data_IF_653368483722
#
_entry.id   IF_653368483722
#
_cell.length_a   1.000
_cell.length_b   1.000
_cell.length_c   1.000
_cell.angle_alpha   90.00
_cell.angle_beta   90.00
_cell.angle_gamma   90.00
#
_symmetry.space_group_name_H-M   'P 1'
#
loop_
_entity.id
_entity.type
_entity.pdbx_description
1 polymer ?
#
# COMPACT_ATOMS: atom_id res chain seq x y z
N UNK A 1 15.86 8.81 25.84
CA UNK A 1 16.20 7.47 24.99
C UNK A 1 14.76 7.37 24.29
N UNK A 2 13.97 7.02 24.92
CA UNK A 2 12.68 6.01 24.50
C UNK A 2 11.60 6.97 23.29
N UNK A 3 11.90 8.11 23.35
CA UNK A 3 11.37 8.88 21.79
C UNK A 3 12.12 8.51 20.97
N UNK A 4 13.36 9.05 20.55
CA UNK A 4 14.28 8.47 19.79
C UNK A 4 13.68 7.12 18.92
N UNK A 5 13.63 6.02 19.78
CA UNK A 5 13.51 4.60 19.64
C UNK A 5 11.96 4.69 18.79
N UNK A 6 10.80 5.44 19.24
CA UNK A 6 10.15 5.74 19.10
C UNK A 6 10.19 6.08 16.91
N UNK A 7 10.56 7.47 17.38
CA UNK A 7 10.78 7.91 15.80
C UNK A 7 11.45 6.68 14.41
N UNK A 8 12.67 6.14 15.18
CA UNK A 8 13.14 5.42 14.31
C UNK A 8 12.24 4.10 14.10
N UNK A 9 11.69 3.61 14.77
CA UNK A 9 10.43 2.70 14.90
C UNK A 9 9.70 2.90 13.79
N UNK A 10 9.11 4.35 14.03
CA UNK A 10 8.19 4.84 13.12
C UNK A 10 8.58 4.92 11.69
N UNK A 11 9.62 5.89 11.52
CA UNK A 11 10.50 5.28 10.12
C UNK A 11 11.03 4.14 9.59
N UNK A 12 11.37 3.42 10.13
CA UNK A 12 11.55 2.48 9.73
C UNK A 12 10.35 1.14 9.07
N UNK A 13 8.96 1.44 10.23
CA UNK A 13 7.74 0.68 10.25
C UNK A 13 7.27 1.21 8.43
N UNK A 14 7.29 2.43 8.25
CA UNK A 14 7.24 3.64 6.67
C UNK A 14 7.87 2.41 5.94
N UNK A 15 9.27 2.82 6.20
CA UNK A 15 10.23 2.38 5.08
C UNK A 15 9.43 0.74 4.54
N UNK A 16 9.38 -0.20 5.33
CA UNK A 16 9.37 -1.17 5.60
C UNK A 16 7.49 -1.50 4.50
N UNK A 17 6.79 -0.36 4.84
CA UNK A 17 5.49 -0.72 4.66
C UNK A 17 5.04 0.33 2.83
N UNK A 18 6.28 0.97 2.32
CA UNK A 18 5.98 1.76 1.52
C UNK A 18 7.00 0.76 0.00
N UNK A 19 8.15 0.71 0.66
CA UNK A 19 9.33 -0.17 -0.53
C UNK A 19 9.73 -1.80 0.16
N UNK A 20 9.79 -2.12 1.34
CA UNK A 20 9.91 -3.11 1.79
C UNK A 20 9.45 -4.60 1.24
N UNK A 21 7.62 -3.80 1.28
CA UNK A 21 6.98 -4.89 0.99
C UNK A 21 6.98 -5.28 -0.30
N UNK A 22 7.64 -4.54 -1.40
CA UNK A 22 7.65 -4.58 -2.81
C UNK A 22 8.02 -5.93 -3.54
N UNK A 23 8.65 -6.81 -2.85
CA UNK A 23 8.68 -8.23 -3.66
C UNK A 23 7.96 -9.03 -3.40
N UNK A 24 7.37 -8.90 -1.69
CA UNK A 24 6.08 -9.37 -1.69
C UNK A 24 4.26 -9.47 -2.49
N UNK A 25 4.81 -8.16 -2.74
CA UNK A 25 3.82 -7.92 -3.68
C UNK A 25 4.38 -8.19 -4.95
N UNK A 26 4.81 -8.27 -5.48
CA UNK A 26 5.66 -9.48 -6.99
C UNK A 26 5.05 -10.53 -6.74
N UNK A 27 5.46 -11.03 -5.69
CA UNK A 27 5.17 -12.65 -5.59
C UNK A 27 3.54 -12.59 -5.45
N UNK A 28 2.49 -11.84 -4.59
CA UNK A 28 1.53 -11.91 -4.54
C UNK A 28 0.21 -11.61 -5.64
N UNK A 29 0.99 -10.71 -6.73
CA UNK A 29 0.26 -10.02 -7.87
C UNK A 29 0.26 -11.47 -8.81
N UNK A 30 1.84 -12.22 -8.86
CA UNK A 30 1.98 -13.63 -9.68
C UNK A 30 1.14 -14.88 -9.19
N UNK A 31 0.94 -14.73 -7.93
CA UNK A 31 0.10 -15.84 -7.60
C UNK A 31 -1.39 -15.82 -7.89
N UNK A 32 -2.09 -14.39 -7.81
CA UNK A 32 -3.09 -14.09 -8.26
C UNK A 32 -3.46 -13.98 -9.18
N UNK A 33 -2.56 -13.33 -9.93
CA UNK A 33 -2.68 -13.60 -11.70
C UNK A 33 -2.54 -15.47 -12.08
N UNK A 34 -2.15 -16.07 -11.49
CA UNK A 34 -2.02 -17.17 -12.01
C UNK A 34 -3.68 -18.02 -11.20
N UNK A 35 -4.12 -17.40 -9.66
CA UNK A 35 -5.09 -17.95 -9.96
C UNK A 35 -6.18 -17.71 -10.40
N UNK A 36 -6.93 -16.53 -10.86
CA UNK A 36 -7.59 -15.99 -11.88
C UNK A 36 -7.33 -16.50 -13.63
N UNK A 37 -6.49 -17.05 -13.86
CA UNK A 37 -5.98 -17.67 -15.40
C UNK A 37 -5.75 -19.23 -14.52
N UNK A 38 -6.56 -19.84 -13.65
CA UNK A 38 -6.32 -21.33 -13.46
C UNK A 38 -5.08 -21.97 -14.05
N UNK A 39 -3.98 -21.64 -13.33
CA UNK A 39 -3.07 -21.76 -13.23
C UNK A 39 -1.91 -21.53 -11.99
N UNK A 40 -1.11 -22.19 -11.95
CA UNK A 40 0.07 -22.15 -10.81
C UNK A 40 0.80 -21.23 -10.96
N UNK A 41 1.21 -19.88 -9.65
CA UNK A 41 2.04 -19.63 -9.72
C UNK A 41 3.16 -19.63 -9.39
N UNK A 42 4.30 -19.32 -9.04
CA UNK A 42 5.57 -19.41 -8.82
C UNK A 42 5.85 -20.28 -7.39
N UNK A 43 6.78 -21.51 -7.87
CA UNK A 43 6.96 -22.87 -6.88
C UNK A 43 8.00 -23.61 -7.28
N UNK A 44 8.79 -22.90 -8.08
CA UNK A 44 10.51 -23.64 -8.10
C UNK A 44 11.26 -23.51 -7.52
N UNK A 45 11.72 -22.02 -7.54
CA UNK A 45 12.61 -21.16 -6.84
C UNK A 45 12.42 -21.47 -5.77
N UNK A 46 13.93 -22.43 -5.07
CA UNK A 46 14.24 -22.18 -3.92
C UNK A 46 15.90 -22.07 -3.21
N UNK A 47 15.78 -21.69 -2.11
CA UNK A 47 17.26 -21.81 -1.27
C UNK A 47 17.30 -22.84 -0.16
N UNK A 48 18.13 -24.01 -1.00
CA UNK A 48 17.99 -25.21 0.00
C UNK A 48 17.06 -25.88 0.04
N UNK A 49 15.94 -26.06 0.85
CA UNK A 49 14.91 -26.98 1.42
C UNK A 49 14.13 -25.69 1.15
N UNK A 50 14.06 -24.78 1.58
CA UNK A 50 12.77 -23.53 1.26
C UNK A 50 12.83 -23.09 0.76
N UNK A 51 10.96 -22.69 0.06
CA UNK A 51 10.37 -22.32 -1.18
C UNK A 51 9.82 -21.63 -0.85
N UNK A 52 9.47 -21.23 0.43
CA UNK A 52 8.00 -20.62 0.76
C UNK A 52 7.04 -19.86 -0.06
N UNK A 53 6.83 -21.22 -1.08
CA UNK A 53 5.42 -21.12 -1.90
C UNK A 53 5.53 -20.15 -2.63
N UNK A 54 7.17 -19.94 -3.16
CA UNK A 54 7.71 -19.15 -4.60
C UNK A 54 8.16 -17.60 -3.95
N UNK A 55 8.06 -17.13 -2.70
CA UNK A 55 8.35 -15.88 -2.42
C UNK A 55 10.00 -15.27 -2.46
N UNK A 56 10.44 -16.67 -2.32
CA UNK A 56 11.95 -16.69 -3.21
C UNK A 56 12.68 -16.27 -4.11
N UNK A 57 11.25 -16.27 -5.22
CA UNK A 57 11.72 -15.89 -6.31
C UNK A 57 11.84 -13.92 -6.55
N UNK A 58 10.70 -13.65 -5.33
CA UNK A 58 10.73 -12.51 -5.76
C UNK A 58 12.35 -11.58 -4.92
N UNK A 59 12.63 -12.07 -4.48
CA UNK A 59 14.00 -12.14 -4.13
C UNK A 59 15.22 -11.95 -4.85
N UNK A 60 15.54 -13.35 -5.66
CA UNK A 60 15.84 -13.53 -6.87
C UNK A 60 16.01 -12.91 -7.83
N UNK A 61 14.66 -11.84 -7.84
CA UNK A 61 14.45 -10.89 -8.93
C UNK A 61 15.08 -9.83 -8.68
N UNK A 62 14.56 -9.26 -7.27
CA UNK A 62 15.48 -8.52 -6.86
C UNK A 62 17.20 -8.25 -7.13
N UNK A 63 17.84 -9.58 -6.42
CA UNK A 63 18.90 -9.95 -6.24
C UNK A 63 19.58 -9.55 -7.92
N UNK A 64 19.09 -10.27 -8.91
CA UNK A 64 19.40 -10.17 -10.33
C UNK A 64 19.37 -8.81 -10.76
N UNK A 65 18.38 -7.69 -10.43
CA UNK A 65 18.40 -6.10 -10.88
C UNK A 65 19.52 -5.78 -10.18
N UNK A 66 20.05 -6.13 -9.37
CA UNK A 66 21.62 -5.31 -8.47
C UNK A 66 22.71 -5.77 -9.39
N UNK A 67 22.94 -7.19 -9.58
CA UNK A 67 24.19 -7.71 -10.25
C UNK A 67 24.07 -7.44 -11.45
N UNK A 68 22.99 -7.18 -12.27
CA UNK A 68 22.87 -6.90 -14.00
C UNK A 68 23.41 -5.92 -14.01
N UNK A 69 24.05 -5.60 -15.34
CA UNK A 69 24.59 -5.07 -16.39
C UNK A 69 23.56 -3.49 -16.24
N UNK A 70 24.08 -2.76 -16.14
CA UNK A 70 23.40 -1.12 -16.25
C UNK A 70 24.39 -0.77 -17.60
N UNK A 71 23.61 -1.17 -18.33
CA UNK A 71 23.93 -0.60 -19.81
C UNK A 71 23.37 0.66 -19.72
N UNK A 72 23.76 1.68 -20.92
CA UNK A 72 23.24 3.27 -21.18
C UNK A 72 23.60 3.10 -22.57
N UNK A 73 22.81 3.18 -23.49
CA UNK A 73 22.49 3.20 -25.06
C UNK A 73 23.68 4.16 -25.58
N UNK A 74 24.42 3.97 -26.63
CA UNK A 74 25.68 5.12 -27.24
C UNK A 74 24.35 6.85 -27.21
N UNK A 75 23.27 6.50 -28.42
CA UNK A 75 22.74 7.49 -28.85
C UNK A 75 21.93 8.76 -27.74
N UNK A 76 21.94 7.90 -26.64
CA UNK A 76 21.64 9.00 -25.34
C UNK A 76 22.42 10.00 -25.24
N UNK A 77 22.05 11.25 -24.87
CA UNK A 77 22.90 13.03 -25.56
C UNK A 77 22.85 13.28 -23.80
N UNK A 78 21.86 12.93 -22.54
CA UNK A 78 21.35 13.63 -21.86
C UNK A 78 21.27 12.10 -21.02
N UNK A 79 22.64 12.13 -20.41
CA UNK A 79 22.60 10.81 -19.66
C UNK A 79 22.49 10.86 -17.64
N UNK A 80 22.89 12.49 -17.67
CA UNK A 80 22.09 13.29 -16.47
C UNK A 80 20.64 12.77 -16.21
N UNK A 81 20.16 13.29 -16.60
CA UNK A 81 18.41 12.98 -16.71
C UNK A 81 18.16 11.58 -17.06
N UNK A 82 19.06 11.06 -17.81
CA UNK A 82 18.72 9.46 -18.00
C UNK A 82 18.53 8.42 -16.70
N UNK A 83 19.99 9.19 -16.05
CA UNK A 83 19.83 8.40 -14.17
C UNK A 83 19.42 8.88 -13.47
N UNK A 84 18.47 9.80 -13.46
CA UNK A 84 18.00 10.81 -12.13
C UNK A 84 16.29 10.61 -12.40
N UNK A 85 15.83 10.25 -13.69
CA UNK A 85 14.59 10.10 -14.09
C UNK A 85 14.06 8.72 -13.31
N UNK A 86 14.29 7.31 -13.17
CA UNK A 86 14.42 7.18 -12.28
C UNK A 86 14.24 6.89 -10.78
N UNK A 87 14.86 8.12 -10.33
CA UNK A 87 14.99 8.14 -8.77
C UNK A 87 14.24 9.00 -8.67
N UNK A 88 14.01 9.71 -9.21
CA UNK A 88 12.56 11.23 -8.94
C UNK A 88 11.10 10.17 -8.74
N UNK A 89 11.36 9.33 -9.48
CA UNK A 89 9.61 8.39 -9.43
C UNK A 89 9.63 7.83 -8.16
N UNK A 90 10.98 7.37 -7.83
CA UNK A 90 11.20 6.28 -6.68
C UNK A 90 10.86 7.42 -5.46
N UNK A 91 11.57 8.08 -5.21
CA UNK A 91 11.77 9.20 -4.35
C UNK A 91 10.56 9.74 -4.15
N UNK A 92 9.93 9.86 -4.71
CA UNK A 92 8.47 10.88 -4.86
C UNK A 92 7.10 9.68 -4.62
N UNK A 93 7.55 8.91 -5.21
CA UNK A 93 6.63 7.24 -4.43
C UNK A 93 7.07 6.88 -3.18
N UNK A 94 7.99 7.26 -2.73
CA UNK A 94 8.65 6.75 -1.28
C UNK A 94 8.37 7.67 -0.35
N UNK A 95 8.51 9.43 -0.73
CA UNK A 95 7.94 10.00 0.15
C UNK A 95 6.35 10.29 0.68
N UNK A 96 5.59 9.81 -0.17
CA UNK A 96 4.18 9.80 -0.17
C UNK A 96 3.66 9.14 1.13
N UNK A 97 4.21 8.41 1.82
CA UNK A 97 4.07 6.95 3.03
C UNK A 97 4.48 8.07 4.28
N UNK A 98 5.03 9.19 3.74
CA UNK A 98 5.79 9.82 4.93
C UNK A 98 4.63 10.37 6.12
N UNK A 99 3.36 11.06 5.63
CA UNK A 99 2.47 11.24 6.43
C UNK A 99 1.67 10.33 6.97
N UNK A 100 1.63 9.43 6.22
CA UNK A 100 0.36 8.35 6.90
C UNK A 100 0.39 7.48 8.09
N UNK A 101 -0.49 7.81 8.91
CA UNK A 101 -0.67 7.37 10.56
C UNK A 101 -1.07 6.15 10.36
N UNK A 102 -0.43 4.85 11.08
CA UNK A 102 -0.55 3.85 11.54
C UNK A 102 -1.27 3.54 12.88
N UNK A 103 -1.50 4.11 13.77
CA UNK A 103 -1.63 4.02 14.71
C UNK A 103 -2.07 5.16 15.50
N UNK A 104 -2.89 5.70 16.27
CA UNK A 104 -3.19 6.48 17.47
C UNK A 104 -1.76 7.04 17.77
N UNK A 105 -1.84 8.77 18.72
CA UNK A 105 -1.48 8.77 19.15
C UNK A 105 -0.99 8.39 20.56
N UNK A 106 0.20 8.07 20.48
CA UNK A 106 1.27 7.10 21.31
C UNK A 106 1.66 7.73 22.84
N UNK A 107 0.98 7.86 23.84
CA UNK A 107 1.38 8.62 25.08
C UNK A 107 2.36 7.42 26.03
N UNK A 108 3.79 7.84 26.21
CA UNK A 108 4.89 6.86 26.94
C UNK A 108 5.00 8.44 27.82
N UNK A 109 5.30 8.02 28.90
CA UNK A 109 6.17 8.41 29.82
C UNK A 109 5.11 10.14 30.13
N UNK A 110 3.99 10.52 29.70
CA UNK A 110 3.09 11.74 29.89
C UNK A 110 4.06 12.59 28.12
N UNK A 111 4.82 12.03 27.58
CA UNK A 111 5.17 12.37 26.14
C UNK A 111 3.97 11.87 24.91
N UNK A 112 3.41 12.60 24.31
CA UNK A 112 2.47 12.35 23.05
C UNK A 112 3.43 12.37 22.15
N UNK A 113 3.61 10.80 21.55
CA UNK A 113 4.02 10.42 19.70
C UNK A 113 3.26 10.19 18.82
N UNK A 114 3.18 10.92 17.67
CA UNK A 114 2.50 10.85 16.44
C UNK A 114 2.81 9.29 16.15
N UNK A 115 1.92 8.30 15.54
CA UNK A 115 2.54 7.24 14.64
C UNK A 115 2.50 7.40 13.22
N UNK A 116 3.78 8.15 13.16
CA UNK A 116 4.10 8.79 11.19
C UNK A 116 5.30 9.33 11.54
N UNK A 117 5.88 8.85 9.90
CA UNK A 117 7.06 8.74 9.96
C UNK A 117 7.51 10.12 10.02
N UNK A 118 6.64 10.63 9.41
CA UNK A 118 7.39 12.76 9.59
C UNK A 118 6.27 13.27 9.88
N UNK A 119 5.47 13.74 11.10
CA UNK A 119 4.83 15.12 11.93
C UNK A 119 4.96 15.85 11.12
N UNK A 120 4.12 15.81 10.19
CA UNK A 120 3.87 16.99 9.03
C UNK A 120 3.19 18.42 9.13
N UNK A 121 2.66 19.60 9.00
CA UNK A 121 2.01 20.38 9.40
C UNK A 121 1.24 20.53 7.56
N UNK A 122 2.26 19.90 6.64
CA UNK A 122 0.76 19.40 5.35
C UNK A 122 0.16 18.45 5.02
N UNK A 123 0.41 17.62 5.78
CA UNK A 123 -1.15 16.41 5.96
C UNK A 123 -1.31 15.80 4.53
N UNK A 124 -2.12 15.88 4.25
CA UNK A 124 -2.66 15.41 2.90
C UNK A 124 -1.79 16.20 1.71
N UNK A 125 -1.81 17.63 1.41
CA UNK A 125 -0.79 17.98 0.44
C UNK A 125 0.70 17.99 0.01
N UNK A 126 1.56 17.20 1.11
CA UNK A 126 2.18 16.31 1.14
C UNK A 126 2.44 15.42 0.16
N UNK A 127 1.21 14.50 0.27
CA UNK A 127 0.95 13.35 -1.27
C UNK A 127 0.67 13.97 -2.16
N UNK A 128 -0.21 15.38 -2.72
CA UNK A 128 -0.64 15.88 -3.49
C UNK A 128 0.86 16.12 -4.18
N UNK A 129 1.51 17.05 -3.50
CA UNK A 129 2.89 17.78 -4.01
C UNK A 129 3.74 16.48 -4.46
N UNK A 130 3.99 15.47 -3.65
CA UNK A 130 4.64 14.42 -4.43
C UNK A 130 3.99 13.34 -5.20
N UNK A 131 2.97 12.99 -5.72
CA UNK A 131 2.09 12.78 -6.36
C UNK A 131 2.60 13.50 -7.88
N UNK A 132 2.39 14.61 -7.76
CA UNK A 132 2.57 15.72 -9.03
C UNK A 132 3.70 15.27 -9.54
N UNK A 133 5.16 15.73 -8.48
CA UNK A 133 6.26 15.35 -8.51
C UNK A 133 6.40 14.24 -9.46
N UNK A 134 6.47 12.85 -9.21
CA UNK A 134 6.55 11.51 -9.66
C UNK A 134 6.14 11.84 -11.32
N UNK A 135 5.11 12.30 -11.55
CA UNK A 135 5.32 12.28 -13.17
C UNK A 135 6.86 13.17 -14.25
N UNK A 136 7.26 13.92 -13.44
CA UNK A 136 8.58 14.56 -13.84
C UNK A 136 9.48 13.95 -13.78
N UNK A 137 9.18 12.60 -13.32
CA UNK A 137 10.28 11.59 -13.52
C UNK A 137 9.93 10.76 -14.66
N UNK A 138 8.84 10.39 -15.26
CA UNK A 138 8.11 9.56 -16.53
C UNK A 138 8.42 10.52 -17.23
N UNK A 139 8.31 11.60 -17.01
CA UNK A 139 8.30 12.65 -18.71
C UNK A 139 9.98 12.50 -19.46
N UNK A 140 10.93 13.03 -17.73
CA UNK A 140 12.42 13.00 -17.86
C UNK A 140 12.96 11.77 -18.09
N UNK A 141 12.34 10.59 -17.86
CA UNK A 141 12.38 8.71 -18.79
C UNK A 141 12.70 9.24 -20.47
N UNK A 142 11.46 9.27 -20.64
CA UNK A 142 11.09 9.23 -21.72
C UNK A 142 11.43 10.33 -22.80
N UNK A 143 11.96 11.48 -22.55
CA UNK A 143 12.48 11.97 -23.03
C UNK A 143 13.84 11.85 -22.99
N UNK A 144 14.62 11.74 -22.22
CA UNK A 144 15.83 11.31 -22.16
C UNK A 144 16.73 10.11 -22.69
N UNK A 145 15.50 8.91 -22.97
CA UNK A 145 16.13 7.87 -23.71
C UNK A 145 16.05 8.21 -25.20
N UNK A 146 15.73 9.08 -25.65
CA UNK A 146 15.72 9.45 -26.55
C UNK A 146 15.21 8.63 -28.50
N UNK A 147 14.45 8.01 -27.54
CA UNK A 147 13.35 6.61 -28.60
C UNK A 147 11.92 7.21 -28.62
N UNK A 148 11.47 7.35 -30.19
CA UNK A 148 10.39 7.78 -30.69
C UNK A 148 9.15 7.26 -29.76
N UNK A 149 9.26 6.04 -29.29
CA UNK A 149 8.22 5.17 -28.63
C UNK A 149 8.32 5.30 -26.88
N UNK A 150 9.52 5.94 -26.53
CA UNK A 150 9.56 5.83 -25.07
C UNK A 150 9.06 7.63 -24.72
N UNK A 151 9.38 8.43 -25.54
CA UNK A 151 8.62 9.37 -25.66
C UNK A 151 6.88 9.37 -25.87
N UNK A 152 6.78 8.96 -27.08
CA UNK A 152 5.16 8.46 -27.14
C UNK A 152 4.51 8.48 -25.68
N UNK A 153 5.68 7.41 -25.11
CA UNK A 153 4.83 6.43 -23.78
C UNK A 153 4.96 7.45 -22.97
N UNK A 154 5.50 8.16 -22.42
CA UNK A 154 5.97 9.40 -21.28
C UNK A 154 5.07 10.34 -21.62
N UNK A 155 4.60 11.12 -22.74
CA UNK A 155 3.95 11.70 -23.02
C UNK A 155 2.32 11.48 -22.81
N UNK A 156 1.74 10.53 -23.21
CA UNK A 156 0.49 9.59 -22.44
C UNK A 156 0.67 9.67 -21.29
N UNK A 157 1.41 8.86 -21.13
CA UNK A 157 1.57 8.93 -18.91
C UNK A 157 1.25 10.51 -18.49
N UNK A 158 1.88 11.28 -18.84
CA UNK A 158 1.30 12.55 -18.10
C UNK A 158 0.56 12.82 -18.66
N UNK A 159 0.10 12.74 -19.83
CA UNK A 159 -1.25 13.20 -19.97
C UNK A 159 -2.85 12.84 -19.21
N UNK A 160 -2.39 11.59 -18.93
CA UNK A 160 -3.02 11.25 -17.92
C UNK A 160 -2.98 10.94 -16.52
N UNK A 161 -1.83 11.03 -16.09
CA UNK A 161 -2.06 11.27 -14.43
C UNK A 161 -1.85 12.78 -14.09
N UNK A 162 -1.93 14.17 -15.25
CA UNK A 162 -2.14 14.82 -15.10
C UNK A 162 -3.64 15.29 -14.88
N UNK A 163 -4.58 14.74 -16.16
CA UNK A 163 -6.01 14.92 -15.62
C UNK A 163 -6.75 13.99 -14.33
N UNK A 164 -5.91 13.02 -14.55
CA UNK A 164 -6.61 12.44 -13.00
C UNK A 164 -6.78 12.70 -11.29
N UNK A 165 -4.86 13.66 -11.58
CA UNK A 165 -4.53 14.10 -10.47
C UNK A 165 -5.28 15.44 -10.03
N UNK A 166 -5.90 16.11 -11.18
CA UNK A 166 -6.75 17.30 -10.97
C UNK A 166 -8.02 16.47 -10.49
N UNK A 167 -8.61 15.66 -10.64
CA UNK A 167 -9.91 15.14 -9.97
C UNK A 167 -9.79 14.64 -8.93
N UNK A 168 -8.48 13.95 -8.75
CA UNK A 168 -8.16 13.64 -7.32
C UNK A 168 -8.47 14.60 -6.66
N UNK A 169 -7.49 15.57 -7.04
CA UNK A 169 -7.83 16.99 -5.97
C UNK A 169 -9.19 17.29 -5.48
N UNK A 170 -9.67 17.79 -6.47
CA UNK A 170 -11.01 17.89 -6.41
C UNK A 170 -11.81 17.14 -5.34
N UNK A 171 -11.69 15.59 -5.42
CA UNK A 171 -12.01 15.03 -4.47
C UNK A 171 -12.20 14.97 -2.99
N UNK A 172 -10.60 14.97 -2.79
CA UNK A 172 -10.06 15.53 -1.26
C UNK A 172 -10.84 16.70 -0.75
N UNK A 173 -10.90 18.00 -1.93
CA UNK A 173 -11.67 19.24 -1.09
C UNK A 173 -12.93 18.48 -0.87
N UNK A 174 -13.64 17.74 -1.35
CA UNK A 174 -15.24 17.21 -0.41
C UNK A 174 -14.67 16.61 0.52
N UNK A 175 -14.01 16.11 0.96
CA UNK A 175 -13.67 15.72 2.89
C UNK A 175 -13.03 16.29 3.14
N UNK A 176 -11.84 17.45 2.83
CA UNK A 176 -11.47 18.40 4.02
C UNK A 176 -12.75 19.65 4.44
N UNK A 177 -13.91 19.53 3.28
CA UNK A 177 -14.84 20.15 4.09
C UNK A 177 -15.66 19.70 4.96
N UNK A 178 -15.84 18.16 5.13
CA UNK A 178 -16.82 17.52 5.61
C UNK A 178 -16.48 17.31 6.92
N UNK A 179 -14.68 17.07 7.07
CA UNK A 179 -13.89 16.71 8.58
C UNK A 179 -13.15 18.47 8.89
N UNK A 180 -13.06 19.12 7.83
CA UNK A 180 -12.55 20.63 8.48
C UNK A 180 -10.45 20.55 9.00
N UNK A 181 -10.15 19.25 8.28
CA UNK A 181 -9.00 19.05 8.76
C UNK A 181 -8.29 18.80 7.49
N UNK A 182 -7.01 19.39 7.05
CA UNK A 182 -5.63 18.67 6.52
C UNK A 182 -5.28 17.07 6.93
N UNK A 183 -4.98 17.53 8.30
CA UNK A 183 -4.26 15.98 8.83
C UNK A 183 -4.80 15.29 9.07
N UNK A 184 -4.08 14.41 8.67
CA UNK A 184 -4.69 12.63 8.08
C UNK A 184 -4.61 11.70 9.87
N UNK A 185 -4.37 12.41 10.72
CA UNK A 185 -4.69 11.65 12.03
C UNK A 185 -5.80 12.39 12.76
N UNK A 186 -6.07 13.68 12.22
CA UNK A 186 -7.57 14.29 12.85
C UNK A 186 -8.79 13.61 11.45
N UNK A 187 -8.51 13.49 10.41
CA UNK A 187 -8.84 12.48 9.75
C UNK A 187 -9.99 11.39 10.16
N UNK A 188 -8.47 10.78 10.61
CA UNK A 188 -9.08 9.19 11.21
C UNK A 188 -9.87 9.43 12.60
N UNK A 189 -9.38 10.77 13.37
CA UNK A 189 -10.03 10.51 14.78
C UNK A 189 -11.51 11.23 14.77
N UNK A 190 -11.70 11.64 13.45
CA UNK A 190 -13.40 11.92 13.05
C UNK A 190 -14.03 11.24 12.17
N UNK A 191 -13.68 10.09 12.18
CA UNK A 191 -14.06 8.77 11.72
C UNK A 191 -14.31 7.64 12.95
N UNK A 192 -13.85 8.13 13.81
CA UNK A 192 -14.45 7.31 15.34
C UNK A 192 -15.83 7.28 15.44
N UNK A 193 -16.48 6.17 15.86
CA UNK A 193 -17.76 6.59 15.94
C UNK A 193 -18.81 5.51 15.17
N UNK A 194 -19.86 5.82 15.44
CA UNK A 194 -20.90 5.15 14.59
C UNK A 194 -22.08 6.68 14.29
N UNK A 195 -22.05 6.22 12.88
CA UNK A 195 -23.47 6.82 12.50
C UNK A 195 -24.99 6.25 12.35
N UNK A 196 -26.06 6.84 12.96
CA UNK A 196 -26.96 6.15 12.98
C UNK A 196 -26.88 4.99 14.31
N UNK A 197 -25.84 4.63 14.73
CA UNK A 197 -25.31 3.53 16.05
C UNK A 197 -25.25 2.46 15.42
N UNK A 198 -25.27 2.06 13.98
CA UNK A 198 -24.78 0.88 13.73
C UNK A 198 -23.45 1.09 12.38
N UNK A 199 -23.92 1.95 11.28
CA UNK A 199 -22.88 2.11 10.17
C UNK A 199 -21.44 3.29 11.11
N UNK A 200 -19.94 2.53 10.60
CA UNK A 200 -19.21 3.24 10.90
C UNK A 200 -18.98 4.50 10.64
N UNK A 201 -18.33 5.45 10.91
CA UNK A 201 -18.62 6.95 10.46
C UNK A 201 -17.22 6.98 8.95
N UNK A 202 -16.92 5.93 8.66
CA UNK A 202 -15.75 6.10 7.82
C UNK A 202 -15.86 7.25 6.65
N UNK A 203 -14.98 7.56 6.01
CA UNK A 203 -15.59 8.49 4.60
C UNK A 203 -16.03 7.85 3.30
N UNK A 204 -15.93 6.25 3.21
CA UNK A 204 -16.78 5.92 2.24
C UNK A 204 -17.94 6.16 2.21
N UNK A 205 -18.55 6.02 3.54
CA UNK A 205 -19.80 6.90 3.70
C UNK A 205 -20.51 7.89 3.61
N UNK A 206 -19.53 8.63 4.29
CA UNK A 206 -19.77 10.40 4.40
C UNK A 206 -19.73 10.71 3.30
N UNK A 207 -18.59 10.63 2.14
CA UNK A 207 -18.50 10.60 0.77
C UNK A 207 -18.49 9.91 0.20
N UNK A 208 -19.29 8.88 -0.27
CA UNK A 208 -19.44 8.26 -1.46
C UNK A 208 -18.80 8.42 -2.96
N UNK A 209 -19.64 9.37 -3.57
CA UNK A 209 -18.88 9.90 -4.38
C UNK A 209 -17.35 10.76 -4.58
N UNK A 210 -16.85 10.71 -3.44
CA UNK A 210 -15.37 11.53 -3.78
C UNK A 210 -14.58 10.37 -3.53
N UNK A 211 -15.18 9.20 -2.75
CA UNK A 211 -14.28 7.78 -2.44
C UNK A 211 -13.98 6.82 -3.87
N UNK A 212 -15.34 7.23 -4.63
CA UNK A 212 -14.80 6.46 -6.02
C UNK A 212 -14.12 7.17 -6.91
N UNK A 213 -14.38 8.27 -6.81
CA UNK A 213 -13.60 9.46 -7.91
C UNK A 213 -12.07 9.14 -7.51
N UNK A 214 -12.41 9.13 -6.26
CA UNK A 214 -10.62 8.82 -5.48
C UNK A 214 -9.90 7.88 -5.98
N UNK A 215 -10.44 6.50 -5.55
CA UNK A 215 -10.34 5.11 -5.63
C UNK A 215 -9.64 5.18 -7.11
N UNK A 216 -10.72 5.82 -8.04
CA UNK A 216 -10.70 5.84 -9.77
C UNK A 216 -9.11 6.05 -10.36
N UNK A 217 -9.60 7.46 -9.63
CA UNK A 217 -7.62 8.31 -9.78
C UNK A 217 -6.36 7.57 -9.05
N UNK A 218 -6.69 7.33 -7.67
CA UNK A 218 -5.63 6.27 -7.35
C UNK A 218 -5.37 5.49 -8.27
N UNK A 219 -6.02 4.97 -8.82
CA UNK A 219 -5.74 3.68 -10.05
C UNK A 219 -5.15 3.79 -11.27
N UNK A 220 -5.41 5.24 -11.65
CA UNK A 220 -4.77 5.44 -12.82
C UNK A 220 -3.45 6.42 -12.48
N UNK A 221 -3.12 6.61 -11.36
CA UNK A 221 -1.54 7.15 -11.31
C UNK A 221 -0.75 5.99 -10.86
N UNK A 222 -1.04 4.75 -10.67
CA UNK A 222 -0.25 3.91 -10.73
C UNK A 222 0.68 3.46 -11.63
N UNK A 223 0.04 4.12 -12.86
CA UNK A 223 -0.37 3.54 -14.34
C UNK A 223 0.43 2.00 -14.49
N UNK A 224 -0.56 1.22 -13.61
CA UNK A 224 -1.15 -0.42 -14.02
C UNK A 224 -2.37 -0.70 -14.77
N UNK A 225 -2.51 -1.71 -15.19
CA UNK A 225 -3.54 -1.95 -15.75
C UNK A 225 -5.44 -1.93 -14.97
N UNK A 226 -6.16 -1.53 -15.35
CA UNK A 226 -6.50 -0.95 -16.55
C UNK A 226 -5.80 0.36 -17.45
N UNK A 227 -4.89 1.10 -16.74
CA UNK A 227 -4.70 2.55 -16.73
C UNK A 227 -3.40 2.09 -17.28
N UNK A 228 -2.56 1.36 -17.52
CA UNK A 228 -1.50 1.16 -18.57
C UNK A 228 -0.96 1.85 -19.56
N UNK A 229 -1.33 2.84 -20.16
CA UNK A 229 -1.19 3.88 -20.87
C UNK A 229 0.23 3.65 -21.36
N UNK A 230 1.34 3.88 -19.68
CA UNK A 230 2.54 4.37 -20.13
C UNK A 230 3.46 3.06 -20.26
N UNK A 231 3.16 1.97 -20.05
CA UNK A 231 3.83 0.25 -20.06
C UNK A 231 3.48 0.35 -22.01
N UNK A 232 1.89 0.29 -21.84
CA UNK A 232 1.57 -0.48 -22.86
C UNK A 232 2.33 -1.34 -24.04
N UNK A 233 2.26 -2.55 -23.42
CA UNK A 233 3.58 -3.46 -23.68
C UNK A 233 2.48 -3.97 -25.78
N UNK A 234 1.63 -3.95 -25.33
CA UNK A 234 0.51 -4.01 -27.02
C UNK A 234 0.92 -3.30 -28.01
N UNK A 235 1.31 -1.94 -27.12
CA UNK A 235 1.11 -0.68 -28.33
C UNK A 235 2.64 -0.19 -28.73
N UNK A 236 3.20 0.35 -26.93
CA UNK A 236 3.93 0.94 -27.62
C UNK A 236 5.40 -0.02 -26.60
N UNK A 237 5.60 -1.12 -26.91
CA UNK A 237 6.63 -2.00 -26.42
C UNK A 237 6.42 -2.11 -24.80
N UNK A 238 6.95 -0.90 -24.18
CA UNK A 238 7.15 -0.83 -22.68
C UNK A 238 7.20 0.61 -22.57
N UNK A 239 7.17 2.05 -23.46
CA UNK A 239 7.10 3.01 -23.12
C UNK A 239 8.44 3.86 -22.63
N UNK A 240 7.75 4.02 -21.79
CA UNK A 240 9.78 5.13 -21.23
C UNK A 240 10.58 4.01 -20.21
N UNK A 241 10.03 3.22 -20.16
CA UNK A 241 11.15 1.68 -19.63
C UNK A 241 11.70 1.07 -20.54
N UNK A 242 12.12 1.29 -21.85
CA UNK A 242 11.90 0.46 -22.98
C UNK A 242 13.88 0.72 -23.21
N UNK A 243 14.06 1.94 -22.59
CA UNK A 243 16.03 2.08 -22.77
C UNK A 243 16.89 1.83 -21.49
N UNK A 244 15.79 1.41 -20.45
CA UNK A 244 16.18 0.71 -19.19
C UNK A 244 17.00 -0.26 -18.94
N UNK A 245 18.46 -0.19 -18.32
CA UNK A 245 18.49 -1.80 -17.75
C UNK A 245 18.79 -1.70 -16.14
N UNK A 246 19.17 -3.06 -15.81
CA UNK A 246 19.53 -3.27 -14.50
C UNK A 246 18.49 -2.51 -13.32
N UNK A 247 19.65 -2.23 -12.12
CA UNK A 247 19.10 -1.54 -11.09
C UNK A 247 18.00 0.05 -11.64
N UNK A 248 18.28 0.64 -12.86
CA UNK A 248 17.19 2.27 -13.32
C UNK A 248 16.10 1.55 -13.86
N UNK A 249 15.86 0.72 -14.37
CA UNK A 249 14.83 0.12 -14.59
C UNK A 249 14.15 -0.44 -13.34
N UNK A 250 15.01 -1.04 -12.81
CA UNK A 250 14.16 -1.63 -11.28
C UNK A 250 13.74 -0.62 -10.04
N UNK A 251 14.33 0.35 -10.50
CA UNK A 251 14.04 1.41 -9.81
C UNK A 251 12.13 2.31 -9.86
N UNK A 252 12.46 2.51 -11.31
CA UNK A 252 11.16 2.75 -11.87
C UNK A 252 10.19 1.63 -11.23
N UNK A 253 10.00 0.10 -11.79
CA UNK A 253 9.24 -0.62 -11.14
C UNK A 253 8.90 -1.30 -9.69
N UNK A 254 9.91 -0.66 -8.95
CA UNK A 254 9.62 -0.37 -7.08
C UNK A 254 8.87 0.55 -6.94
N UNK A 255 9.23 1.62 -7.38
CA UNK A 255 8.69 3.42 -7.69
C UNK A 255 7.00 2.99 -7.83
N UNK A 256 6.54 2.62 -9.01
CA UNK A 256 5.74 1.78 -9.23
C UNK A 256 4.88 1.37 -7.84
N UNK A 257 4.94 0.16 -7.56
CA UNK A 257 4.70 -0.70 -6.05
C UNK A 257 4.82 -0.10 -5.08
N UNK A 258 5.58 0.52 -4.82
CA UNK A 258 5.57 1.75 -3.60
C UNK A 258 4.36 2.89 -4.05
N UNK A 259 4.35 3.13 -5.43
CA UNK A 259 2.76 4.09 -5.77
C UNK A 259 1.81 3.70 -5.03
N UNK A 260 1.94 2.38 -5.78
CA UNK A 260 0.51 1.48 -5.40
C UNK A 260 0.14 1.22 -3.61
N UNK A 261 1.81 1.15 -2.68
CA UNK A 261 1.22 0.78 -1.16
C UNK A 261 0.94 2.27 -1.13
N UNK A 262 1.53 3.06 -1.19
CA UNK A 262 1.11 4.65 -0.90
C UNK A 262 -0.84 5.18 -1.25
N UNK A 263 -0.64 4.43 -2.32
CA UNK A 263 -2.47 4.69 -2.54
C UNK A 263 -3.43 4.01 -2.24
N UNK A 264 -2.90 2.84 -1.54
CA UNK A 264 -3.86 1.82 -0.66
C UNK A 264 -3.77 2.18 0.75
N UNK A 265 -2.48 2.80 1.56
CA UNK A 265 -2.95 2.97 2.56
C UNK A 265 -3.82 4.04 2.71
N UNK A 266 -2.95 5.80 1.50
CA UNK A 266 -4.22 6.59 2.00
C UNK A 266 -5.89 5.90 1.72
N UNK A 267 -5.91 5.73 0.89
CA UNK A 267 -7.50 4.86 0.42
C UNK A 267 -7.71 4.52 1.79
N UNK A 268 -7.22 3.60 2.69
CA UNK A 268 -7.63 3.26 3.92
C UNK A 268 -7.63 4.19 4.77
N UNK A 269 -6.49 5.05 5.01
CA UNK A 269 -6.88 6.02 5.86
C UNK A 269 -8.28 7.09 5.76
N UNK A 270 -7.70 7.39 4.42
CA UNK A 270 -9.30 8.44 3.80
C UNK A 270 -10.49 7.62 4.30
N UNK A 271 -10.34 6.92 3.84
CA UNK A 271 -12.17 5.84 3.63
C UNK A 271 -12.54 5.06 4.33
N UNK A 272 -11.54 4.15 4.62
CA UNK A 272 -12.14 3.01 5.69
C UNK A 272 -11.28 3.24 7.28
N UNK A 273 -11.30 4.39 7.72
CA UNK A 273 -11.26 4.77 9.21
C UNK A 273 -9.81 4.26 9.45
N UNK A 274 -8.78 4.19 8.88
CA UNK A 274 -7.11 3.77 9.02
C UNK A 274 -7.13 3.07 9.92
N UNK A 275 -6.52 3.09 11.21
CA UNK A 275 -6.45 2.25 12.12
C UNK A 275 -7.22 1.68 13.09
N UNK A 276 -8.62 2.09 13.04
CA UNK A 276 -9.89 2.03 13.58
C UNK A 276 -10.19 0.50 13.79
N UNK A 277 -10.74 0.00 14.86
CA UNK A 277 -11.50 -1.02 14.79
C UNK A 277 -12.96 -0.54 14.58
N UNK A 278 -13.90 -1.11 13.34
CA UNK A 278 -15.80 -1.20 13.76
C UNK A 278 -15.70 -0.82 14.70
N UNK A 279 -16.57 0.25 15.19
CA UNK A 279 -17.26 0.01 16.70
C UNK A 279 -16.46 0.12 17.74
N UNK A 280 -14.95 0.35 17.66
CA UNK A 280 -13.90 0.82 18.60
C UNK A 280 -13.14 1.79 18.64
N UNK A 281 -13.66 2.48 19.83
CA UNK A 281 -12.65 3.46 19.87
C UNK A 281 -11.10 2.90 20.66
N UNK A 282 -10.44 4.44 20.69
CA UNK A 282 -9.23 3.95 21.49
C UNK A 282 -8.98 3.76 22.98
N UNK A 283 -9.76 4.14 23.37
CA UNK A 283 -10.14 4.24 24.52
C UNK A 283 -11.22 3.07 25.21
N UNK A 284 -11.65 2.50 24.53
CA UNK A 284 -12.74 1.05 24.38
C UNK A 284 -11.49 0.20 24.32
N UNK A 285 -10.33 -0.13 23.56
CA UNK A 285 -9.82 -0.93 23.24
C UNK A 285 -8.76 -0.97 24.39
N UNK A 286 -7.91 0.12 25.10
CA UNK A 286 -7.51 -0.07 26.15
C UNK A 286 -7.91 -0.15 27.41
N UNK A 287 -9.57 0.28 27.53
CA UNK A 287 -10.12 -0.18 28.88
C UNK A 287 -10.19 -1.99 28.99
N UNK A 288 -10.23 -2.60 27.55
CA UNK A 288 -10.69 -3.81 27.52
C UNK A 288 -9.58 -4.87 27.00
N UNK A 289 -8.01 -4.61 26.90
CA UNK A 289 -6.52 -5.18 26.48
C UNK A 289 -6.88 -6.71 27.15
N UNK A 290 -7.40 -6.54 28.44
CA UNK A 290 -7.04 -7.74 28.95
C UNK A 290 -7.93 -8.98 27.88
N UNK A 291 -9.57 -8.68 27.71
CA UNK A 291 -10.25 -9.62 26.62
C UNK A 291 -9.66 -9.28 25.42
N UNK A 292 -9.08 -8.55 24.54
CA UNK A 292 -8.68 -8.63 23.62
C UNK A 292 -7.43 -9.56 23.40
N UNK A 293 -6.39 -9.44 24.61
CA UNK A 293 -5.10 -10.11 24.75
C UNK A 293 -5.52 -11.33 24.68
N UNK A 294 -6.40 -12.11 25.79
CA UNK A 294 -7.38 -13.38 25.80
C UNK A 294 -8.13 -13.77 24.13
N UNK A 295 -8.51 -13.37 23.67
CA UNK A 295 -8.79 -13.51 21.95
C UNK A 295 -7.86 -13.45 21.38
N UNK A 296 -7.14 -13.05 21.35
CA UNK A 296 -5.56 -13.53 20.45
C UNK A 296 -4.98 -14.78 20.88
N UNK A 297 -4.97 -14.65 22.73
CA UNK A 297 -4.00 -16.36 23.11
C UNK A 297 -5.16 -17.26 22.02
N UNK A 298 -6.26 -16.99 21.45
CA UNK A 298 -7.15 -18.47 21.65
C UNK A 298 -7.29 -18.50 20.28
N UNK A 299 -6.98 -17.02 19.54
CA UNK A 299 -7.45 -17.01 18.09
C UNK A 299 -6.21 -17.70 17.49
N UNK A 300 -5.14 -17.41 17.86
CA UNK A 300 -4.20 -17.80 17.42
C UNK A 300 -3.62 -18.95 17.32
N UNK A 301 -3.66 -20.16 17.89
CA UNK A 301 -3.49 -21.47 17.82
C UNK A 301 -4.07 -22.07 16.54
N UNK A 302 -5.83 -21.56 16.82
CA UNK A 302 -6.55 -21.92 15.46
C UNK A 302 -6.42 -21.48 14.22
N UNK A 303 -5.89 -20.36 14.39
CA UNK A 303 -5.54 -20.38 13.08
C UNK A 303 -3.94 -20.52 12.51
N UNK A 304 -3.05 -20.74 13.45
CA UNK A 304 -2.26 -22.17 13.24
C UNK A 304 -2.14 -23.29 12.14
N UNK A 305 -2.97 -23.53 13.49
CA UNK A 305 -3.84 -25.28 13.17
C UNK A 305 -4.89 -25.30 11.86
N UNK A 306 -5.36 -24.40 11.11
CA UNK A 306 -5.72 -24.34 10.22
C UNK A 306 -5.18 -24.37 8.81
N UNK A 307 -3.75 -23.12 9.19
CA UNK A 307 -2.43 -22.90 8.20
C UNK A 307 -2.12 -24.06 8.02
N UNK A 308 -1.59 -25.03 9.32
CA UNK A 308 -0.15 -25.94 9.25
C UNK A 308 -1.44 -27.15 8.42
N UNK A 309 -2.87 -27.34 8.53
CA UNK A 309 -3.58 -28.06 8.25
C UNK A 309 -3.83 -27.78 6.50
N UNK A 310 -3.87 -26.73 6.51
CA UNK A 310 -3.68 -26.28 4.86
C UNK A 310 -2.34 -26.55 4.11
N UNK A 311 -1.69 -26.36 4.60
CA UNK A 311 0.21 -26.52 4.28
C UNK A 311 0.32 -28.18 3.77
N UNK A 312 -0.38 -29.02 5.14
CA UNK A 312 0.10 -30.28 4.94
C UNK A 312 -0.74 -30.91 3.95
N UNK A 313 -2.01 -30.69 3.72
CA UNK A 313 -2.83 -30.49 2.35
C UNK A 313 -2.75 -30.81 0.97
N UNK A 314 -1.51 -28.83 0.77
CA UNK A 314 -1.39 -28.37 -0.17
C UNK A 314 -0.12 -28.60 -0.83
N UNK A 315 0.85 -28.76 -0.02
CA UNK A 315 2.70 -29.02 -0.10
C UNK A 315 2.69 -30.52 -0.23
N UNK A 316 2.07 -31.41 -1.29
CA UNK A 316 2.26 -33.22 -1.42
C UNK A 316 3.86 -33.56 -1.45
N UNK A 317 4.52 -34.51 -1.59
CA UNK A 317 5.20 -35.04 -2.53
C UNK A 317 4.81 -35.09 -3.88
N UNK A 318 5.48 -34.91 -4.78
CA UNK A 318 5.72 -35.38 -6.07
C UNK A 318 6.68 -36.03 -6.77
N UNK A 319 6.09 -37.88 -6.94
CA UNK A 319 7.47 -38.42 -7.13
C UNK A 319 8.22 -39.17 -5.58
N UNK A 320 8.94 -39.14 -5.99
CA UNK A 320 10.47 -39.71 -4.86
C UNK A 320 11.06 -38.41 -5.03
N UNK A 321 10.76 -37.10 -4.82
CA UNK A 321 10.71 -35.99 -4.46
C UNK A 321 10.55 -35.47 -3.06
N UNK A 322 11.13 -35.97 -1.77
CA UNK A 322 11.00 -35.47 -0.46
C UNK A 322 11.00 -34.40 -0.30
N UNK A 323 11.57 -33.13 -0.66
CA UNK A 323 11.86 -31.65 -0.39
C UNK A 323 10.48 -30.70 0.28
N UNK A 324 9.74 -31.21 -0.69
CA UNK A 324 8.17 -29.86 -0.28
C UNK A 324 7.94 -31.11 1.19
N UNK A 325 7.90 -31.89 1.70
CA UNK A 325 7.44 -32.61 2.69
C UNK A 325 8.12 -32.28 3.77
N UNK A 326 10.03 -32.20 3.71
CA UNK A 326 11.41 -31.55 4.79
C UNK A 326 10.05 -30.03 5.18
N UNK A 327 10.24 -29.04 3.76
CA UNK A 327 9.86 -27.95 4.32
C UNK A 327 8.94 -27.78 4.92
N UNK A 328 7.49 -28.51 4.65
CA UNK A 328 6.14 -28.71 5.43
C UNK A 328 6.65 -28.88 6.50
N UNK A 329 7.43 -29.58 6.94
CA UNK A 329 7.29 -30.27 8.19
C UNK A 329 8.56 -28.98 9.50
N UNK A 330 9.66 -28.45 8.49
CA UNK A 330 10.34 -27.14 9.05
C UNK A 330 9.63 -26.14 9.30
N UNK A 331 8.76 -25.74 8.55
CA UNK A 331 7.63 -24.82 8.42
C UNK A 331 6.50 -24.82 9.46
N UNK A 332 6.06 -26.01 9.94
CA UNK A 332 5.01 -26.51 10.32
C UNK A 332 5.65 -26.11 12.60
N UNK A 333 6.92 -26.84 12.02
CA UNK A 333 7.68 -26.63 13.76
C UNK A 333 7.67 -25.17 13.84
N UNK A 334 8.26 -24.30 12.87
CA UNK A 334 8.68 -22.88 12.97
C UNK A 334 7.55 -21.88 13.53
N UNK A 335 6.07 -22.51 13.03
CA UNK A 335 5.18 -21.60 13.14
C UNK A 335 3.88 -22.25 14.41
N UNK A 336 4.57 -23.44 14.84
CA UNK A 336 4.20 -23.73 16.04
C UNK A 336 5.50 -23.34 16.75
N UNK A 337 6.18 -23.26 17.35
CA UNK A 337 7.44 -22.61 17.83
C UNK A 337 7.27 -20.54 18.09
N UNK A 338 7.11 -20.43 17.26
CA UNK A 338 6.57 -18.76 17.38
C UNK A 338 5.50 -19.01 17.93
N UNK A 339 4.50 -19.56 17.80
CA UNK A 339 3.16 -19.38 18.09
C UNK A 339 3.30 -19.65 19.89
N UNK A 340 3.86 -20.73 20.36
CA UNK A 340 4.40 -20.58 21.60
C UNK A 340 4.97 -19.20 22.86
N UNK A 341 6.36 -19.09 21.21
CA UNK A 341 6.45 -17.98 22.41
C UNK A 341 5.57 -16.93 22.46
N UNK A 342 5.47 -16.40 21.21
CA UNK A 342 3.77 -15.13 21.48
C UNK A 342 3.00 -15.77 22.30
N UNK A 343 2.31 -16.29 22.53
CA UNK A 343 1.64 -17.09 23.81
C UNK A 343 2.22 -17.28 25.21
N UNK A 344 3.41 -17.92 25.47
CA UNK A 344 4.19 -17.18 26.42
C UNK A 344 4.36 -15.86 27.34
N UNK A 345 4.35 -15.09 26.12
CA UNK A 345 4.58 -13.60 25.98
C UNK A 345 3.19 -13.09 26.35
N UNK A 346 2.10 -13.67 26.12
CA UNK A 346 0.95 -12.94 25.76
C UNK A 346 0.73 -13.24 27.17
N UNK A 347 0.59 -14.67 27.48
CA UNK A 347 0.36 -15.57 29.01
C UNK A 347 0.59 -14.37 30.51
N UNK A 348 2.15 -14.31 30.26
CA UNK A 348 3.19 -13.09 30.73
C UNK A 348 2.21 -12.07 31.13
N UNK A 349 1.89 -11.55 30.05
CA UNK A 349 1.25 -10.41 30.22
C UNK A 349 -0.17 -10.32 30.81
N UNK A 350 -0.99 -11.26 31.00
CA UNK A 350 -1.85 -11.65 31.44
C UNK A 350 -2.06 -11.45 33.04
N UNK A 351 -0.95 -12.29 33.20
CA UNK A 351 -0.83 -12.80 34.34
C UNK A 351 -0.26 -11.43 35.72
N UNK A 352 0.92 -11.30 34.99
CA UNK A 352 1.91 -9.98 35.47
C UNK A 352 0.94 -8.29 35.45
N UNK A 353 -0.32 -8.47 34.77
CA UNK A 353 -0.45 -7.63 34.52
C UNK A 353 0.08 -6.10 33.52
N UNK A 354 -0.45 -5.40 32.52
CA UNK A 354 0.14 -4.11 31.94
C UNK A 354 0.73 -2.66 32.50
N UNK A 355 1.40 -2.69 32.63
CA UNK A 355 1.67 -0.64 33.14
C UNK A 355 0.96 0.03 32.38
N UNK A 356 0.38 0.97 32.67
CA UNK A 356 0.05 2.23 31.74
C UNK A 356 0.80 2.15 30.60
N UNK A 357 1.85 2.61 30.52
CA UNK A 357 2.83 2.43 28.96
C UNK A 357 2.40 0.90 28.14
N UNK A 358 2.39 -0.21 28.86
CA UNK A 358 2.30 -1.03 28.04
C UNK A 358 1.32 -1.49 27.30
N UNK A 359 -0.40 -0.86 27.99
CA UNK A 359 -1.76 -1.02 27.20
C UNK A 359 -1.32 0.01 26.12
N UNK A 360 -0.84 1.05 26.60
CA UNK A 360 -0.63 2.31 25.22
C UNK A 360 -0.14 1.00 23.96
N UNK A 361 1.29 0.68 24.09
CA UNK A 361 2.10 -0.12 23.08
C UNK A 361 0.99 -0.66 22.91
N UNK A 362 0.74 -1.89 23.51
CA UNK A 362 0.16 -3.09 23.03
C UNK A 362 -1.25 -2.44 22.04
N UNK A 363 -2.12 -1.46 22.54
CA UNK A 363 -3.13 -0.88 21.87
C UNK A 363 -2.77 -0.56 20.33
N UNK A 364 -1.43 0.28 20.27
CA UNK A 364 -0.75 0.45 18.81
C UNK A 364 -0.66 -0.50 18.38
N UNK A 365 0.12 -1.86 18.31
CA UNK A 365 0.38 -2.83 17.72
C UNK A 365 -1.50 -3.37 17.40
N UNK A 366 -2.37 -3.39 17.84
CA UNK A 366 -2.92 -3.94 17.82
C UNK A 366 -4.06 -3.30 16.31
N UNK A 367 -3.96 -1.60 16.50
CA UNK A 367 -3.87 -0.39 15.75
C UNK A 367 -3.06 -0.33 14.15
N UNK A 368 -1.99 -0.94 14.58
CA UNK A 368 -0.85 -1.27 13.50
C UNK A 368 -1.66 -2.42 12.60
N UNK A 369 -1.66 -3.21 13.36
CA UNK A 369 -2.09 -4.56 12.69
C UNK A 369 -3.59 -4.50 11.79
N UNK A 370 -4.47 -3.96 12.30
CA UNK A 370 -6.25 -3.00 11.69
C UNK A 370 -5.51 -2.77 10.41
N UNK A 371 -4.61 -1.64 10.60
CA UNK A 371 -4.28 -0.69 9.05
C UNK A 371 -3.64 -1.87 8.16
N UNK A 372 -2.67 -2.77 8.91
CA UNK A 372 -1.83 -3.62 8.08
C UNK A 372 -2.98 -4.98 7.12
N UNK A 373 -3.94 -5.19 7.86
CA UNK A 373 -5.10 -5.56 7.47
C UNK A 373 -6.24 -5.29 6.30
N UNK A 374 -6.26 -4.13 6.59
CA UNK A 374 -6.84 -3.06 5.57
C UNK A 374 -6.29 -2.30 4.33
N UNK A 375 -5.14 -2.15 4.18
CA UNK A 375 -3.97 -1.99 3.39
C UNK A 375 -3.21 -3.10 2.64
N UNK A 376 -3.65 -4.29 2.89
CA UNK A 376 -3.47 -5.58 2.25
C UNK A 376 -4.79 -5.92 2.02
N UNK A 377 -5.98 -5.65 2.31
CA UNK A 377 -7.40 -5.67 1.50
C UNK A 377 -7.20 -5.08 0.02
N UNK A 378 -7.04 -3.72 0.52
CA UNK A 378 -6.79 -2.37 -1.02
C UNK A 378 -6.14 -3.15 -1.61
N UNK A 379 -4.55 -3.19 -1.48
CA UNK A 379 -3.54 -3.77 -2.43
C UNK A 379 -3.98 -5.19 -2.96
N UNK A 380 -5.11 -5.84 -2.45
CA UNK A 380 -5.66 -6.68 -3.07
C UNK A 380 -6.52 -6.70 -4.20
N UNK A 381 -7.49 -5.46 -3.68
CA UNK A 381 -8.28 -4.61 -5.02
C UNK A 381 -7.38 -4.44 -6.18
N UNK A 382 -6.49 -4.01 -5.56
CA UNK A 382 -5.72 -3.28 -6.90
C UNK A 382 -5.23 -4.83 -7.93
N UNK A 383 -4.51 -5.70 -7.04
CA UNK A 383 -4.39 -6.44 -8.17
C UNK A 383 -4.85 -7.74 -8.75
N UNK A 384 -6.64 -7.43 -8.06
CA UNK A 384 -7.81 -8.14 -9.01
C UNK A 384 -8.40 -7.25 -9.85
N UNK A 385 -8.20 -5.92 -9.75
CA UNK A 385 -9.14 -4.63 -10.64
C UNK A 385 -7.73 -5.21 -12.01
N UNK A 386 -6.83 -5.31 -12.03
CA UNK A 386 -6.22 -5.54 -12.67
C UNK A 386 -6.29 -6.59 -13.95
N UNK A 387 -6.39 -7.97 -13.07
CA UNK A 387 -6.95 -8.95 -14.13
C UNK A 387 -8.25 -9.26 -14.52
N UNK A 388 -9.08 -8.25 -13.99
CA UNK A 388 -10.77 -8.35 -14.01
C UNK A 388 -10.93 -7.25 -15.68
N UNK A 389 -10.81 -6.35 -15.14
CA UNK A 389 -11.15 -4.89 -15.71
C UNK A 389 -10.49 -5.01 -17.31
N UNK A 390 -10.95 -5.06 -18.64
CA UNK A 390 -10.31 -4.78 -19.57
C UNK A 390 -9.57 -3.76 -19.98
N UNK A 391 -8.18 -3.38 -20.52
CA UNK A 391 -7.48 -2.08 -20.87
C UNK A 391 -8.66 -1.41 -21.59
N UNK A 392 -8.65 -0.18 -21.29
CA UNK A 392 -9.32 0.96 -21.73
C UNK A 392 -8.36 1.87 -22.71
N UNK A 393 -8.67 2.56 -24.42
CA UNK A 393 -8.33 2.91 -24.74
C UNK A 393 -7.93 4.56 -24.26
N UNK A 394 -6.74 4.73 -24.86
CA UNK A 394 -6.26 6.02 -24.06
C UNK A 394 -7.40 7.35 -24.41
N UNK A 395 -8.68 7.72 -25.32
CA UNK A 395 -9.51 8.60 -25.87
C UNK A 395 -10.49 8.47 -24.76
N UNK A 396 -10.79 6.86 -24.61
CA UNK A 396 -12.28 6.75 -23.85
C UNK A 396 -11.07 6.99 -21.97
N UNK A 397 -10.18 6.76 -21.65
CA UNK A 397 -9.86 7.06 -20.40
C UNK A 397 -9.90 8.73 -20.06
N UNK A 398 -9.51 9.31 -21.45
CA UNK A 398 -8.95 10.99 -21.07
C UNK A 398 -10.80 11.61 -20.85
N UNK A 399 -11.63 10.63 -21.83
CA UNK A 399 -12.80 11.03 -21.87
C UNK A 399 -13.53 11.07 -20.51
N UNK A 400 -13.24 9.66 -19.86
CA UNK A 400 -13.47 9.43 -18.51
C UNK A 400 -13.36 10.92 -17.23
N UNK A 401 -11.99 11.00 -17.45
CA UNK A 401 -11.24 11.87 -16.31
C UNK A 401 -11.94 13.48 -16.85
N UNK A 402 -12.05 13.92 -17.62
CA UNK A 402 -12.34 15.62 -18.37
C UNK A 402 -13.74 15.61 -18.27
N UNK A 403 -15.06 14.60 -18.83
CA UNK A 403 -16.35 14.63 -18.97
C UNK A 403 -16.90 13.99 -17.82
N UNK A 404 -16.60 13.00 -17.41
CA UNK A 404 -17.10 12.70 -15.98
C UNK A 404 -16.48 12.98 -14.45
N UNK A 405 -15.20 12.55 -14.65
CA UNK A 405 -14.94 12.50 -13.35
C UNK A 405 -14.85 13.95 -12.45
N UNK A 406 -14.16 14.98 -13.53
CA UNK A 406 -14.09 16.49 -12.74
C UNK A 406 -15.20 16.71 -12.28
N UNK A 407 -16.29 17.01 -13.53
CA UNK A 407 -17.77 17.29 -13.08
C UNK A 407 -18.56 17.13 -12.09
N UNK A 408 -18.05 15.47 -11.50
CA UNK A 408 -18.85 14.80 -10.72
C UNK A 408 -18.41 15.31 -9.09
N UNK A 409 -16.93 15.80 -9.60
CA UNK A 409 -16.07 16.16 -8.46
C UNK A 409 -16.43 17.60 -8.26
N UNK A 410 -16.78 18.25 -8.68
CA UNK A 410 -17.20 19.47 -8.68
C UNK A 410 -18.24 19.70 -7.97
N UNK A 411 -19.33 19.00 -8.78
CA UNK A 411 -20.84 18.75 -7.81
C UNK A 411 -20.81 17.73 -6.50
N UNK A 412 -19.92 17.25 -6.04
CA UNK A 412 -19.65 16.72 -5.02
C UNK A 412 -19.64 17.81 -4.04
N UNK A 413 -18.22 18.69 -4.47
CA UNK A 413 -17.65 19.77 -3.40
C UNK A 413 -19.28 20.69 -3.49
N UNK A 414 -19.92 21.30 -4.05
CA UNK A 414 -21.17 21.90 -4.02
C UNK A 414 -21.86 21.38 -2.76
N UNK A 415 -22.47 20.20 -2.93
CA UNK A 415 -23.46 19.18 -2.57
C UNK A 415 -22.99 19.27 -1.03
N UNK A 416 -21.74 19.18 -0.64
CA UNK A 416 -20.86 18.85 0.44
C UNK A 416 -20.98 20.33 1.13
N UNK A 417 -20.70 21.28 0.42
CA UNK A 417 -20.68 22.70 0.75
C UNK A 417 -22.05 22.78 1.28
N UNK A 418 -23.25 22.94 1.12
CA UNK A 418 -24.32 23.14 1.06
C UNK A 418 -24.54 22.00 2.64
N UNK A 419 -24.56 20.84 2.17
CA UNK A 419 -24.91 19.72 3.62
C UNK A 419 -24.53 20.33 5.04
N UNK A 420 -23.37 20.68 4.92
CA UNK A 420 -22.26 21.74 6.21
C UNK A 420 -22.60 22.83 6.40
N UNK A 421 -23.12 23.69 5.28
CA UNK A 421 -24.04 24.89 5.84
C UNK A 421 -24.95 24.77 6.39
N UNK A 422 -26.25 24.14 5.88
CA UNK A 422 -27.23 23.76 6.39
C UNK A 422 -27.53 22.38 7.79
N UNK A 423 -26.46 21.65 8.09
CA UNK A 423 -26.27 20.84 9.03
C UNK A 423 -25.62 21.13 10.40
N UNK A 424 -24.95 22.13 10.09
CA UNK A 424 -24.68 23.68 11.72
C UNK A 424 -25.46 24.30 11.79
#
# INVERSE_FOLDING_TARGET
MSTTIIIIVNIALSVVLAVGLTPLWVWWERRIAGFIQDRSGPNRCSIGVIRLGGLVQAVADMLKLIFKEDFTPSHIKHKFFFTIAPAIVFIASFLTFAVIPYADVLTIDGKAHTMQAIPNELGIMWFLAFAGLSVYGIILGGYSSQSKYGLLGSIRASAQVISYEAAMGLSIISMIISYGTIHLTDIVNAQTGTYLGVIPMWGIFIQPLAAIIFIVCSFAETNRAPFDLAEGESEIVAGYHTEYSAMKFGLFQVGEYAAMSASSALIVTLFFGGYQIPWMDTATIQANINYVILAIVILLPIKIFIFTRWMKKNNKRVGNDRSREKETKILTFIFWSLCLVIMGILISFLVNGLGTNGVNIATAVIQVGTFMVKFFMMAFVYMWVRWTVLRIRYDQLQMLGWKVLIPLALLNIVITAIVVVLGN
#
